data_IF_148951042896
#
_entry.id   IF_148951042896
#
_cell.length_a   1.000
_cell.length_b   1.000
_cell.length_c   1.000
_cell.angle_alpha   90.00
_cell.angle_beta   90.00
_cell.angle_gamma   90.00
#
_symmetry.space_group_name_H-M   'P 1'
#
loop_
_entity.id
_entity.type
_entity.pdbx_description
1 polymer ?
#
# COMPACT_ATOMS: atom_id res chain seq x y z
N UNK A 1 -55.23 39.16 34.78
CA UNK A 1 -55.87 37.85 33.95
C UNK A 1 -54.70 36.29 34.07
N UNK A 2 -54.51 34.97 35.23
CA UNK A 2 -56.05 34.58 35.83
C UNK A 2 -56.51 33.81 34.47
N UNK A 3 -55.69 32.52 34.53
CA UNK A 3 -56.40 31.06 34.49
C UNK A 3 -55.44 30.03 34.53
N UNK A 4 -54.93 29.37 34.90
CA UNK A 4 -55.48 28.05 35.56
C UNK A 4 -55.03 26.60 34.44
N UNK A 5 -53.57 26.21 34.21
CA UNK A 5 -53.44 24.93 35.46
C UNK A 5 -54.57 23.78 35.48
N UNK A 6 -54.02 22.67 34.67
CA UNK A 6 -54.37 21.11 35.14
C UNK A 6 -53.09 20.45 34.58
N UNK A 7 -52.08 19.57 35.04
CA UNK A 7 -52.14 18.39 36.04
C UNK A 7 -52.50 17.50 35.10
N UNK A 8 -51.90 16.40 35.01
CA UNK A 8 -51.08 15.32 35.53
C UNK A 8 -50.46 14.32 35.32
N UNK A 9 -49.40 14.51 35.22
CA UNK A 9 -48.59 12.89 36.18
C UNK A 9 -49.15 11.65 36.27
N UNK A 10 -48.03 10.33 36.47
CA UNK A 10 -47.66 8.85 36.60
C UNK A 10 -47.58 8.16 35.30
N UNK A 11 -46.66 7.49 34.98
CA UNK A 11 -46.16 6.47 36.08
C UNK A 11 -44.34 6.03 34.76
N UNK A 12 -43.78 6.05 35.54
CA UNK A 12 -42.92 5.23 36.33
C UNK A 12 -42.85 3.75 35.39
N UNK A 13 -42.25 3.15 34.94
CA UNK A 13 -41.03 1.94 34.35
C UNK A 13 -40.54 1.65 33.62
N UNK A 14 -39.33 1.59 33.14
CA UNK A 14 -38.49 0.68 34.17
C UNK A 14 -39.01 -0.80 33.03
N UNK A 15 -37.75 -0.68 32.03
CA UNK A 15 -36.75 -1.90 31.00
C UNK A 15 -35.88 -1.40 30.71
N UNK A 16 -34.59 -1.81 31.89
CA UNK A 16 -33.60 -2.94 31.21
C UNK A 16 -34.11 -3.54 30.21
N UNK A 17 -33.44 -3.12 28.93
CA UNK A 17 -33.20 -4.06 28.26
C UNK A 17 -31.49 -4.51 27.67
N UNK A 18 -31.12 -4.95 28.69
CA UNK A 18 -30.06 -5.50 28.23
C UNK A 18 -30.14 -6.86 27.43
N UNK A 19 -30.02 -6.50 26.00
CA UNK A 19 -30.52 -7.98 25.13
C UNK A 19 -29.16 -8.39 24.50
N UNK A 20 -28.48 -9.00 24.66
CA UNK A 20 -27.44 -9.90 24.49
C UNK A 20 -27.85 -10.48 23.14
N UNK A 21 -27.60 -10.58 22.13
CA UNK A 21 -28.20 -11.64 21.03
C UNK A 21 -28.77 -11.17 20.18
N UNK A 22 -27.78 -11.32 18.98
CA UNK A 22 -27.61 -12.26 17.04
C UNK A 22 -27.61 -10.62 16.86
N UNK A 23 -26.46 -10.35 16.14
CA UNK A 23 -25.98 -9.98 14.98
C UNK A 23 -26.28 -10.94 13.97
N UNK A 24 -27.49 -11.25 13.17
CA UNK A 24 -27.81 -11.81 12.36
C UNK A 24 -29.22 -11.31 11.94
N UNK A 25 -29.04 -11.00 10.06
CA UNK A 25 -29.95 -10.08 9.83
C UNK A 25 -29.33 -8.66 8.53
N UNK A 26 -27.95 -9.10 8.12
CA UNK A 26 -27.75 -7.92 7.25
C UNK A 26 -27.05 -8.94 6.40
N UNK A 27 -27.54 -10.52 5.40
CA UNK A 27 -27.32 -11.43 4.77
C UNK A 27 -28.04 -10.92 3.08
N UNK A 28 -26.59 -9.81 2.85
CA UNK A 28 -26.95 -9.28 1.79
C UNK A 28 -25.90 -8.58 1.02
N UNK A 29 -24.71 -9.06 1.39
CA UNK A 29 -23.67 -8.84 -0.17
C UNK A 29 -22.40 -9.68 0.31
N UNK A 30 -21.94 -10.79 0.01
CA UNK A 30 -21.16 -11.88 -0.51
C UNK A 30 -20.55 -11.59 -2.03
N UNK A 31 -20.75 -10.08 -2.22
CA UNK A 31 -20.13 -9.67 -3.57
C UNK A 31 -18.31 -10.11 -4.03
N UNK A 32 -18.84 -11.20 -4.14
CA UNK A 32 -17.46 -11.75 -5.36
C UNK A 32 -17.81 -10.24 -6.26
N UNK A 33 -16.72 -10.00 -6.40
CA UNK A 33 -16.42 -8.41 -7.82
C UNK A 33 -16.35 -8.94 -8.52
N UNK A 34 -15.65 -10.55 -9.01
CA UNK A 34 -15.41 -11.19 -10.48
C UNK A 34 -16.94 -10.50 -11.41
N UNK A 35 -16.49 -10.53 -12.35
CA UNK A 35 -17.43 -9.73 -13.41
C UNK A 35 -18.09 -8.44 -13.42
N UNK A 36 -17.44 -7.41 -11.99
CA UNK A 36 -17.60 -6.10 -12.67
C UNK A 36 -16.09 -5.32 -12.54
N UNK A 37 -16.67 -4.39 -13.05
CA UNK A 37 -15.27 -2.96 -13.21
C UNK A 37 -15.27 -2.54 -11.52
N UNK A 38 -14.21 -2.21 -11.24
CA UNK A 38 -13.94 -1.40 -10.01
C UNK A 38 -12.47 -0.64 -10.11
N UNK A 39 -13.13 0.47 -9.41
CA UNK A 39 -11.72 1.75 -9.75
C UNK A 39 -11.87 2.14 -8.17
N UNK A 40 -10.45 1.54 -7.64
CA UNK A 40 -9.56 1.74 -6.65
C UNK A 40 -9.22 3.50 -6.10
N UNK A 41 -8.91 3.84 -5.45
CA UNK A 41 -7.82 5.38 -5.19
C UNK A 41 -7.24 5.01 -3.81
N UNK A 42 -6.00 5.00 -3.96
CA UNK A 42 -5.25 5.50 -2.36
C UNK A 42 -4.63 6.70 -2.60
N UNK A 43 -5.11 7.67 -1.72
CA UNK A 43 -4.42 8.75 -1.16
C UNK A 43 -2.94 8.56 -0.94
N UNK A 44 -2.04 8.80 -1.40
CA UNK A 44 -0.48 9.39 -0.70
C UNK A 44 0.18 10.15 -0.42
N UNK A 45 -1.26 11.66 -0.03
CA UNK A 45 -1.06 13.08 -0.15
C UNK A 45 -0.13 14.10 -1.02
N UNK A 46 0.85 13.91 -1.05
CA UNK A 46 1.88 13.99 -2.68
C UNK A 46 1.34 13.26 -3.68
N UNK A 47 1.10 12.43 -3.69
CA UNK A 47 0.72 11.64 -5.04
C UNK A 47 -0.52 10.61 -4.82
N UNK A 48 -1.44 10.24 -5.77
CA UNK A 48 -2.68 9.69 -5.58
C UNK A 48 -1.84 8.03 -6.71
N UNK A 49 -2.67 6.61 -6.18
CA UNK A 49 -2.17 5.96 -6.56
C UNK A 49 -4.09 5.22 -7.03
N UNK A 50 -3.87 4.77 -8.53
CA UNK A 50 -5.53 4.71 -9.00
C UNK A 50 -5.15 3.30 -9.70
N UNK A 51 -6.30 2.51 -9.19
CA UNK A 51 -6.12 0.91 -9.70
C UNK A 51 -7.50 0.91 -9.97
N UNK A 52 -7.60 0.36 -11.25
CA UNK A 52 -8.75 0.09 -12.61
C UNK A 52 -8.97 -1.83 -12.37
N UNK A 53 -9.96 -2.42 -12.17
CA UNK A 53 -9.70 -3.95 -12.05
C UNK A 53 -11.08 -3.90 -12.90
N UNK A 54 -10.95 -4.12 -14.29
CA UNK A 54 -11.79 -4.59 -15.21
C UNK A 54 -12.77 -6.28 -15.55
N UNK A 55 -14.03 -6.30 -15.73
CA UNK A 55 -14.77 -6.81 -15.71
C UNK A 55 -14.20 -8.32 -15.92
N UNK A 56 -13.40 -8.47 -17.34
CA UNK A 56 -12.67 -9.14 -18.22
C UNK A 56 -11.02 -10.16 -17.40
N UNK A 57 -10.78 -9.38 -16.21
CA UNK A 57 -9.82 -9.79 -15.27
C UNK A 57 -8.36 -9.28 -15.95
N UNK A 58 -8.59 -8.28 -16.49
CA UNK A 58 -7.03 -7.01 -16.28
C UNK A 58 -7.18 -5.97 -15.51
N UNK A 59 -6.14 -5.98 -14.94
CA UNK A 59 -6.05 -4.53 -14.32
C UNK A 59 -4.86 -3.56 -14.83
N UNK A 60 -5.41 -2.27 -14.71
CA UNK A 60 -4.28 -1.20 -14.80
C UNK A 60 -3.73 -0.39 -13.63
N UNK A 61 -2.67 -0.34 -12.72
CA UNK A 61 -2.18 0.53 -12.26
C UNK A 61 -1.70 2.24 -12.40
N UNK A 62 -2.11 3.29 -12.04
CA UNK A 62 -1.53 4.34 -12.31
C UNK A 62 -1.67 5.45 -11.27
N UNK A 63 -0.21 6.04 -11.38
CA UNK A 63 0.26 7.56 -10.60
C UNK A 63 -0.40 8.51 -10.70
N UNK A 64 -0.69 9.50 -10.43
CA UNK A 64 -0.66 11.35 -10.58
C UNK A 64 0.17 11.57 -8.91
N UNK A 65 0.86 12.21 -9.93
CA UNK A 65 1.47 13.07 -8.82
C UNK A 65 1.04 14.76 -9.31
N UNK A 66 1.48 15.16 -8.61
CA UNK A 66 1.45 17.09 -8.96
C UNK A 66 1.62 17.67 -10.33
N UNK A 67 3.09 16.66 -11.04
CA UNK A 67 3.17 17.22 -12.15
C UNK A 67 3.27 15.69 -13.48
N UNK A 68 2.93 15.09 -13.17
CA UNK A 68 3.10 13.95 -13.60
C UNK A 68 1.36 12.76 -13.44
N UNK A 69 1.16 11.53 -14.29
CA UNK A 69 0.65 10.70 -14.70
C UNK A 69 1.31 9.57 -15.64
N UNK A 70 1.25 8.25 -14.31
CA UNK A 70 2.31 7.23 -15.11
C UNK A 70 1.32 6.36 -15.22
N UNK A 71 1.15 5.45 -15.95
CA UNK A 71 0.91 4.28 -15.92
C UNK A 71 2.24 3.32 -14.76
N UNK A 72 1.98 2.86 -13.72
CA UNK A 72 2.88 2.14 -13.23
C UNK A 72 3.09 0.56 -13.17
N UNK A 73 1.54 0.01 -13.51
CA UNK A 73 1.49 -1.32 -13.72
C UNK A 73 0.43 -1.85 -14.39
N UNK A 74 0.29 -3.38 -14.81
CA UNK A 74 -0.87 -3.81 -15.42
C UNK A 74 -0.49 -5.46 -15.40
N UNK A 75 -1.61 -5.96 -15.86
CA UNK A 75 -1.70 -7.65 -15.42
C UNK A 75 -2.98 -8.32 -15.87
N UNK A 76 -3.18 -9.45 -14.51
CA UNK A 76 -4.37 -9.92 -14.54
C UNK A 76 -4.55 -9.86 -13.09
N UNK A 77 -5.88 -10.00 -12.70
CA UNK A 77 -6.33 -10.02 -11.68
C UNK A 77 -7.86 -10.96 -11.37
N UNK A 78 -7.82 -11.20 -9.99
CA UNK A 78 -8.78 -12.22 -9.69
C UNK A 78 -9.33 -11.59 -8.26
N UNK A 79 -10.28 -12.59 -7.49
CA UNK A 79 -10.69 -12.21 -6.37
C UNK A 79 -10.74 -14.00 -6.04
N UNK A 80 -9.89 -14.18 -4.73
CA UNK A 80 -10.22 -15.28 -4.10
C UNK A 80 -11.50 -15.51 -3.27
N UNK A 81 -11.93 -16.54 -2.29
CA UNK A 81 -12.52 -17.21 -1.82
C UNK A 81 -12.75 -16.33 -0.71
N UNK A 82 -11.46 -15.93 -0.13
CA UNK A 82 -11.11 -15.06 1.18
C UNK A 82 -11.33 -13.52 0.77
N UNK A 83 -12.18 -13.12 -0.43
CA UNK A 83 -12.24 -11.85 -0.86
C UNK A 83 -10.82 -10.45 -1.12
N UNK A 84 -10.30 -11.65 -1.03
CA UNK A 84 -8.60 -10.84 -1.08
C UNK A 84 -8.46 -10.72 -3.07
N UNK A 85 -7.89 -9.57 -3.21
CA UNK A 85 -7.55 -9.05 -4.80
C UNK A 85 -6.45 -9.43 -4.82
N UNK A 86 -6.09 -10.72 -6.12
CA UNK A 86 -4.49 -11.16 -6.10
C UNK A 86 -4.56 -10.52 -7.65
N UNK A 87 -3.73 -9.72 -7.87
CA UNK A 87 -3.26 -9.13 -8.79
C UNK A 87 -1.61 -9.44 -9.41
N UNK A 88 -1.72 -10.20 -10.58
CA UNK A 88 -0.65 -11.02 -11.08
C UNK A 88 -0.09 -10.09 -12.31
N UNK A 89 1.02 -9.10 -11.65
CA UNK A 89 1.47 -8.36 -12.76
C UNK A 89 2.62 -8.32 -13.90
N UNK A 90 2.48 -8.12 -14.92
CA UNK A 90 3.16 -8.44 -16.20
C UNK A 90 4.72 -8.49 -16.47
N UNK A 91 4.87 -7.27 -15.65
CA UNK A 91 6.00 -5.69 -15.57
C UNK A 91 6.97 -6.07 -14.66
N UNK A 92 6.47 -5.94 -13.03
CA UNK A 92 6.85 -6.20 -11.98
C UNK A 92 6.69 -7.25 -11.11
N UNK A 93 7.53 -6.90 -10.24
CA UNK A 93 7.96 -8.47 -8.82
C UNK A 93 7.61 -7.61 -7.78
N UNK A 94 7.00 -8.12 -6.64
CA UNK A 94 6.72 -7.68 -5.60
C UNK A 94 7.96 -7.71 -4.91
N UNK A 95 7.68 -6.79 -3.43
CA UNK A 95 8.77 -6.87 -2.44
C UNK A 95 9.28 -7.25 -1.98
N UNK A 96 10.46 -8.44 -1.19
CA UNK A 96 10.60 -9.56 0.06
C UNK A 96 10.73 -8.20 1.05
N UNK A 97 9.52 -8.74 2.06
CA UNK A 97 9.61 -7.49 3.43
C UNK A 97 9.75 -8.93 4.67
N UNK A 98 10.14 -8.25 5.71
CA UNK A 98 10.33 -8.98 6.85
C UNK A 98 10.26 -8.26 7.93
N UNK A 99 9.35 -8.26 9.12
CA UNK A 99 9.38 -6.85 9.74
C UNK A 99 8.98 -5.78 9.02
N UNK A 100 10.09 -4.76 9.80
CA UNK A 100 10.51 -3.26 9.35
C UNK A 100 11.62 -3.48 8.06
N UNK A 101 12.14 -4.42 7.47
CA UNK A 101 12.96 -4.73 6.42
C UNK A 101 12.25 -4.68 5.28
N UNK A 102 12.77 -4.21 4.24
CA UNK A 102 11.99 -4.25 2.82
C UNK A 102 13.41 -4.60 2.29
N UNK A 103 13.44 -5.71 0.61
CA UNK A 103 14.12 -5.36 -0.55
C UNK A 103 12.87 -4.86 -1.69
N UNK A 104 12.69 -3.48 -2.12
CA UNK A 104 12.29 -3.15 -3.21
C UNK A 104 13.07 -3.92 -4.55
N UNK A 105 11.68 -4.91 -5.34
CA UNK A 105 12.30 -5.28 -6.37
C UNK A 105 11.88 -5.08 -7.45
N UNK A 106 11.60 -3.30 -7.63
CA UNK A 106 11.27 -2.77 -8.47
C UNK A 106 12.33 -2.62 -9.93
N UNK A 107 13.33 -2.39 -9.52
CA UNK A 107 14.49 -3.18 -10.69
C UNK A 107 14.75 -4.58 -11.07
N UNK A 108 14.60 -5.09 -12.60
CA UNK A 108 14.12 -6.21 -12.45
C UNK A 108 15.68 -7.01 -12.79
N UNK A 109 16.90 -6.64 -12.71
CA UNK A 109 18.20 -6.48 -12.70
C UNK A 109 18.40 -7.22 -10.70
N UNK A 110 17.55 -7.01 -9.95
CA UNK A 110 17.63 -7.11 -8.68
C UNK A 110 17.39 -8.75 -8.37
N UNK A 111 16.35 -9.29 -8.90
CA UNK A 111 16.29 -10.53 -8.86
C UNK A 111 17.81 -11.76 -9.00
N UNK A 112 18.11 -11.09 -9.95
CA UNK A 112 20.07 -11.34 -10.32
C UNK A 112 20.78 -11.35 -9.05
N UNK A 113 20.57 -10.60 -8.03
CA UNK A 113 21.78 -10.14 -7.07
C UNK A 113 21.11 -10.32 -5.72
N UNK A 114 19.79 -10.68 -5.78
CA UNK A 114 19.39 -11.22 -4.55
C UNK A 114 20.18 -12.66 -3.68
N UNK A 115 20.64 -13.48 -4.71
CA UNK A 115 21.70 -14.85 -4.10
C UNK A 115 22.87 -14.26 -3.46
N UNK A 116 23.12 -13.26 -3.63
CA UNK A 116 24.78 -12.68 -3.46
C UNK A 116 24.47 -11.51 -2.15
N UNK A 117 22.77 -10.68 -2.19
CA UNK A 117 22.63 -9.96 -0.95
C UNK A 117 22.19 -11.12 0.12
N UNK A 118 21.62 -12.35 -0.19
CA UNK A 118 21.24 -13.52 0.92
C UNK A 118 22.61 -13.51 1.45
N UNK A 119 23.83 -13.73 0.58
CA UNK A 119 24.89 -14.14 1.68
C UNK A 119 25.84 -13.41 2.33
N UNK A 120 25.58 -12.31 2.24
CA UNK A 120 26.35 -10.56 3.09
C UNK A 120 25.41 -10.58 3.77
N UNK A 121 24.26 -10.84 4.00
CA UNK A 121 23.33 -10.93 5.17
C UNK A 121 24.02 -12.07 6.25
N UNK A 122 23.35 -13.06 5.69
CA UNK A 122 24.39 -14.79 6.29
C UNK A 122 25.83 -14.03 7.10
N UNK A 123 26.71 -13.46 6.41
CA UNK A 123 27.57 -13.05 7.18
C UNK A 123 28.04 -11.98 8.12
N UNK A 124 27.14 -10.82 7.90
CA UNK A 124 27.11 -10.15 8.72
C UNK A 124 26.03 -10.60 10.19
N UNK A 125 25.33 -11.39 9.81
CA UNK A 125 24.85 -12.39 10.79
C UNK A 125 25.70 -13.10 12.37
N UNK A 126 26.66 -13.65 10.70
CA UNK A 126 27.84 -14.04 11.74
C UNK A 126 29.19 -13.59 12.26
N UNK A 127 29.23 -12.43 11.91
CA UNK A 127 30.41 -11.35 12.22
C UNK A 127 29.67 -10.64 13.91
N UNK A 128 28.38 -10.55 13.41
CA UNK A 128 27.48 -9.94 14.45
C UNK A 128 26.98 -10.64 15.48
N UNK A 129 27.20 -10.89 16.87
CA UNK A 129 26.33 -11.74 17.63
C UNK A 129 25.45 -10.77 18.69
N UNK A 130 25.10 -9.60 18.44
CA UNK A 130 24.00 -8.46 19.04
C UNK A 130 22.57 -9.65 18.26
N UNK A 131 21.61 -9.52 18.86
CA UNK A 131 20.07 -9.34 19.07
C UNK A 131 19.56 -8.38 18.58
N UNK A 132 19.99 -6.85 18.59
CA UNK A 132 19.22 -5.56 17.60
C UNK A 132 20.44 -4.93 16.86
N UNK A 133 20.26 -4.28 16.01
CA UNK A 133 20.95 -3.32 15.32
C UNK A 133 21.01 -2.19 15.12
N UNK A 134 21.39 -1.17 15.17
CA UNK A 134 21.08 0.17 14.35
C UNK A 134 20.75 -0.18 12.70
N UNK A 135 19.53 0.96 12.50
CA UNK A 135 19.15 0.42 10.63
C UNK A 135 20.54 1.06 10.31
N UNK A 136 21.19 1.62 10.28
CA UNK A 136 22.28 2.10 9.42
C UNK A 136 23.26 1.14 9.48
N UNK A 137 23.61 0.57 10.44
CA UNK A 137 24.37 -0.89 10.05
C UNK A 137 23.52 -2.13 9.11
N UNK A 138 22.09 -2.01 9.49
CA UNK A 138 21.61 -2.83 8.06
C UNK A 138 21.52 -2.17 6.57
N UNK A 139 21.45 -1.17 6.88
CA UNK A 139 21.63 -0.32 5.38
C UNK A 139 22.37 -0.37 5.03
N UNK A 140 24.17 -0.54 5.44
CA UNK A 140 25.21 -0.82 5.36
C UNK A 140 25.37 -2.06 4.77
N UNK A 141 24.70 -3.04 4.79
CA UNK A 141 24.80 -4.17 3.86
C UNK A 141 24.87 -4.04 2.21
N UNK A 142 25.54 -3.66 1.86
CA UNK A 142 25.65 -3.31 0.46
C UNK A 142 26.85 -3.87 -0.13
N UNK A 143 26.88 -4.12 -1.78
CA UNK A 143 26.23 -3.00 -2.85
C UNK A 143 26.68 -4.39 -4.08
N UNK A 144 25.68 -4.29 -5.14
CA UNK A 144 25.89 -5.21 -6.57
C UNK A 144 25.55 -3.94 -7.56
N UNK A 145 26.47 -3.46 -7.83
CA UNK A 145 26.31 -2.28 -9.10
C UNK A 145 25.34 -3.11 -10.74
N UNK A 146 24.17 -2.42 -9.84
CA UNK A 146 23.27 -2.76 -11.17
C UNK A 146 23.61 -1.83 -12.33
N UNK A 147 24.69 -2.18 -13.41
CA UNK A 147 25.18 -1.13 -14.44
C UNK A 147 24.04 -0.64 -15.22
N UNK A 148 24.31 0.94 -15.78
CA UNK A 148 23.86 1.42 -16.62
C UNK A 148 23.33 2.60 -15.64
N UNK A 149 23.94 3.67 -15.41
CA UNK A 149 23.56 5.36 -15.38
C UNK A 149 23.76 5.55 -13.88
N UNK A 150 24.35 6.72 -13.41
CA UNK A 150 25.21 7.16 -12.39
C UNK A 150 24.19 7.61 -11.14
N UNK A 151 24.81 7.23 -9.79
CA UNK A 151 24.53 7.71 -8.77
C UNK A 151 23.81 8.17 -7.70
N UNK A 152 22.54 7.27 -7.67
CA UNK A 152 21.96 6.89 -6.90
C UNK A 152 21.79 5.52 -6.26
N UNK A 153 22.95 5.35 -5.14
CA UNK A 153 22.86 4.36 -4.13
C UNK A 153 22.05 4.09 -3.49
N UNK A 154 21.08 3.79 -3.54
CA UNK A 154 19.92 3.01 -2.98
C UNK A 154 20.25 1.86 -2.00
N UNK A 155 19.61 1.48 -0.95
CA UNK A 155 20.62 0.72 0.10
C UNK A 155 19.54 -0.96 -0.46
N UNK A 156 20.14 -1.63 -0.61
CA UNK A 156 19.69 -2.92 -0.70
C UNK A 156 18.51 -3.17 0.12
N UNK A 157 18.90 -2.95 1.67
CA UNK A 157 17.73 -3.53 2.21
C UNK A 157 17.16 -1.87 2.54
N UNK A 158 15.91 -1.53 2.85
CA UNK A 158 15.51 -0.23 3.69
C UNK A 158 15.16 -0.62 4.49
N UNK A 159 15.30 0.43 5.82
CA UNK A 159 14.54 0.05 7.40
C UNK A 159 13.66 0.91 7.36
N UNK A 160 11.93 0.32 7.36
CA UNK A 160 10.79 1.26 7.58
C UNK A 160 10.53 1.73 8.74
N UNK A 161 10.91 2.82 9.55
CA UNK A 161 10.81 3.37 10.68
C UNK A 161 10.95 3.01 11.71
N UNK A 162 12.11 1.98 11.96
CA UNK A 162 12.70 1.09 13.19
C UNK A 162 13.24 1.96 13.68
N UNK A 163 13.46 2.08 14.60
CA UNK A 163 14.94 2.59 15.88
C UNK A 163 15.64 1.70 15.73
N UNK A 164 15.60 -0.10 15.77
CA UNK A 164 16.47 -1.02 16.00
C UNK A 164 15.48 -2.16 15.18
N UNK A 165 16.89 -2.90 14.41
CA UNK A 165 16.09 -3.71 13.65
C UNK A 165 16.83 -5.25 14.50
N UNK A 166 15.71 -6.18 14.49
CA UNK A 166 16.00 -7.14 15.46
C UNK A 166 16.90 -8.29 14.50
N UNK A 167 17.27 -9.07 15.14
CA UNK A 167 18.23 -10.10 14.68
C UNK A 167 17.46 -11.40 13.67
N UNK A 168 16.12 -11.56 14.17
CA UNK A 168 15.26 -12.23 13.94
C UNK A 168 14.67 -12.16 12.49
N UNK A 169 14.98 -10.21 12.22
CA UNK A 169 13.75 -9.92 11.28
C UNK A 169 14.62 -9.82 10.04
N UNK A 170 16.33 -10.07 10.35
CA UNK A 170 17.34 -10.51 9.08
C UNK A 170 17.51 -11.91 8.83
N UNK A 171 16.96 -12.91 10.39
CA UNK A 171 17.47 -14.19 9.79
C UNK A 171 16.19 -14.90 8.78
N UNK A 172 14.40 -14.22 9.17
CA UNK A 172 13.26 -14.11 8.42
C UNK A 172 13.65 -13.76 7.37
N UNK A 173 14.15 -12.70 7.07
CA UNK A 173 14.26 -11.98 5.38
C UNK A 173 15.39 -12.66 4.80
N UNK A 174 16.07 -13.41 5.31
CA UNK A 174 17.32 -14.41 4.41
C UNK A 174 16.18 -15.64 3.71
N UNK A 175 15.60 -16.27 4.73
CA UNK A 175 14.28 -17.37 4.22
C UNK A 175 13.25 -17.18 3.21
N UNK A 176 12.56 -15.56 3.60
CA UNK A 176 12.12 -14.76 2.41
C UNK A 176 12.49 -14.83 1.45
N UNK A 177 13.78 -14.56 0.81
CA UNK A 177 14.60 -14.31 -0.43
C UNK A 177 14.84 -16.22 -0.89
N UNK A 178 14.72 -16.66 0.04
CA UNK A 178 14.71 -18.08 -0.76
C UNK A 178 13.36 -18.77 -0.84
N UNK A 179 12.48 -18.40 -0.21
CA UNK A 179 10.96 -18.64 -0.73
C UNK A 179 11.02 -17.76 -2.03
N UNK A 180 11.27 -16.52 -1.74
CA UNK A 180 10.90 -15.56 -3.47
C UNK A 180 11.40 -15.91 -4.76
N UNK A 181 12.75 -16.54 -4.32
CA UNK A 181 13.78 -17.65 -5.69
C UNK A 181 12.99 -18.33 -5.96
N UNK A 182 12.39 -19.31 -5.05
CA UNK A 182 12.00 -20.46 -5.69
C UNK A 182 10.51 -20.27 -5.86
N UNK A 183 9.55 -19.01 -5.93
CA UNK A 183 8.18 -18.78 -5.97
C UNK A 183 7.76 -18.68 -7.41
N UNK A 184 6.79 -19.62 -7.75
CA UNK A 184 6.46 -19.18 -9.19
C UNK A 184 5.72 -17.68 -9.13
N UNK A 185 4.98 -17.18 -7.94
CA UNK A 185 4.20 -15.95 -8.05
C UNK A 185 4.98 -14.68 -7.63
N UNK A 186 6.16 -14.57 -7.84
CA UNK A 186 7.09 -13.51 -7.71
C UNK A 186 6.32 -12.08 -8.01
N UNK A 187 5.34 -12.41 -9.31
CA UNK A 187 4.79 -11.19 -9.77
C UNK A 187 3.15 -11.08 -8.95
N UNK A 188 2.89 -11.67 -8.05
CA UNK A 188 1.74 -11.81 -7.67
C UNK A 188 1.45 -10.61 -6.41
N UNK A 189 0.39 -9.64 -6.33
CA UNK A 189 0.46 -8.77 -5.29
C UNK A 189 -0.86 -8.80 -4.83
N UNK A 190 -1.07 -9.01 -3.80
CA UNK A 190 -2.16 -9.36 -2.84
C UNK A 190 -2.67 -7.98 -1.94
N UNK A 191 -4.22 -7.46 -2.11
CA UNK A 191 -4.56 -6.42 -1.12
C UNK A 191 -6.02 -7.18 -0.53
N UNK A 192 -5.58 -7.20 0.43
CA UNK A 192 -6.70 -7.54 1.51
C UNK A 192 -7.55 -6.87 2.26
N UNK A 193 -9.13 -7.12 1.92
CA UNK A 193 -9.89 -6.34 2.45
C UNK A 193 -10.04 -6.25 3.54
N UNK A 194 -9.59 -4.54 4.39
CA UNK A 194 -10.40 -4.47 5.87
C UNK A 194 -11.28 -3.50 5.96
N UNK A 195 -12.55 -4.16 6.68
CA UNK A 195 -13.53 -3.39 7.13
C UNK A 195 -13.50 -1.84 8.13
N UNK A 196 -13.70 -0.86 7.50
CA UNK A 196 -13.47 0.24 8.16
C UNK A 196 -14.41 1.19 8.38
N UNK A 197 -15.14 1.37 9.11
CA UNK A 197 -16.56 2.02 9.54
C UNK A 197 -17.48 1.56 8.73
N UNK A 198 -17.97 2.27 7.74
CA UNK A 198 -18.88 1.65 6.94
C UNK A 198 -18.64 1.59 5.66
N UNK A 199 -17.59 1.53 5.40
CA UNK A 199 -16.72 0.96 4.40
C UNK A 199 -15.44 -0.10 4.15
N UNK A 200 -15.43 -0.79 3.38
CA UNK A 200 -14.11 -1.91 2.89
C UNK A 200 -13.06 -0.99 1.87
N UNK A 201 -11.48 -1.31 2.99
CA UNK A 201 -10.73 -0.41 2.77
C UNK A 201 -9.97 -1.87 2.25
N UNK A 202 -9.29 -1.68 0.68
CA UNK A 202 -8.10 -2.61 0.15
C UNK A 202 -6.80 -2.14 0.22
N UNK A 203 -5.93 -3.11 1.51
CA UNK A 203 -4.74 -2.54 2.10
C UNK A 203 -3.39 -3.67 1.59
N UNK A 204 -2.50 -3.45 1.24
CA UNK A 204 -1.62 -4.60 0.47
C UNK A 204 -0.91 -5.51 1.65
N UNK A 205 -0.95 -6.46 1.18
CA UNK A 205 -0.83 -7.86 2.56
C UNK A 205 0.22 -7.56 3.43
N UNK A 206 1.27 -7.18 3.03
CA UNK A 206 2.21 -6.95 4.00
C UNK A 206 2.42 -5.52 4.93
N UNK A 207 1.14 -4.86 4.50
CA UNK A 207 0.68 -3.66 5.58
C UNK A 207 -0.47 -4.00 6.45
N UNK A 208 -1.10 -5.10 6.08
CA UNK A 208 -2.08 -5.47 6.41
C UNK A 208 -2.31 -5.36 8.00
N UNK A 209 -1.87 -6.06 8.85
CA UNK A 209 -1.33 -6.08 10.64
C UNK A 209 -1.29 -4.33 11.03
N UNK A 210 -0.12 -3.49 10.33
CA UNK A 210 0.00 -2.67 10.41
C UNK A 210 -1.43 -1.44 10.85
N UNK A 211 -1.99 -1.73 9.55
CA UNK A 211 -3.40 -1.31 8.84
C UNK A 211 -4.57 -1.73 9.94
N UNK A 212 -4.64 -2.92 10.42
CA UNK A 212 -5.59 -3.49 11.67
C UNK A 212 -5.13 -2.73 13.11
N UNK A 213 -4.38 -2.56 13.66
CA UNK A 213 -3.65 -2.06 14.79
C UNK A 213 -4.20 -0.50 14.73
N UNK A 214 -4.35 0.12 13.52
CA UNK A 214 -4.81 1.71 13.26
C UNK A 214 -5.82 1.74 13.47
N UNK A 215 -6.72 0.92 12.74
CA UNK A 215 -7.94 0.92 12.59
C UNK A 215 -8.40 0.85 14.02
N UNK A 216 -8.10 -0.49 14.58
CA UNK A 216 -8.50 -0.48 16.02
C UNK A 216 -8.06 0.55 16.92
N UNK A 217 -7.14 1.42 17.16
CA UNK A 217 -6.58 2.38 17.87
C UNK A 217 -7.83 3.46 17.87
N UNK A 218 -8.34 4.11 16.33
CA UNK A 218 -8.96 5.00 15.93
C UNK A 218 -10.64 4.78 16.56
N UNK A 219 -10.96 3.11 15.84
CA UNK A 219 -12.46 3.25 16.59
C UNK A 219 -12.44 2.93 18.48
N UNK A 220 -11.45 2.91 18.45
CA UNK A 220 -11.66 2.33 20.55
C UNK A 220 -10.93 4.32 20.77
N UNK A 221 -11.53 5.28 19.65
CA UNK A 221 -11.45 6.64 20.72
C UNK A 221 -10.48 7.32 21.16
N UNK A 222 -9.18 7.05 21.10
CA UNK A 222 -7.74 7.29 21.16
C UNK A 222 -7.97 8.83 19.98
N UNK A 223 -7.92 10.10 20.18
CA UNK A 223 -8.10 10.90 19.39
C UNK A 223 -7.09 11.67 18.98
N UNK A 224 -6.89 10.66 17.56
CA UNK A 224 -6.00 11.34 17.07
C UNK A 224 -6.53 12.05 15.46
N UNK A 225 -5.86 13.21 15.12
CA UNK A 225 -6.97 13.62 14.24
C UNK A 225 -6.79 13.28 12.77
N UNK A 226 -7.78 12.84 12.15
CA UNK A 226 -8.37 12.66 10.68
C UNK A 226 -7.83 11.47 9.56
N UNK A 227 -9.00 10.61 10.00
CA UNK A 227 -8.86 9.34 8.94
C UNK A 227 -7.61 8.67 8.62
N UNK A 228 -6.36 8.38 9.25
CA UNK A 228 -5.39 7.50 9.12
C UNK A 228 -5.45 6.28 8.18
N UNK A 229 -6.22 5.85 8.64
CA UNK A 229 -6.86 4.48 7.89
C UNK A 229 -7.19 4.34 6.44
N UNK A 230 -7.58 5.91 6.19
CA UNK A 230 -7.54 6.10 4.84
C UNK A 230 -6.44 6.41 3.66
N UNK A 231 -5.70 6.59 4.51
CA UNK A 231 -3.67 6.53 3.59
C UNK A 231 -3.63 5.14 3.58
N UNK A 232 -4.16 4.39 4.41
CA UNK A 232 -3.25 3.09 4.47
C UNK A 232 -4.12 2.23 3.00
N UNK A 233 -4.93 2.31 2.83
CA UNK A 233 -5.28 1.08 1.60
C UNK A 233 -5.93 1.95 0.45
N UNK A 234 -6.49 1.37 -0.17
CA UNK A 234 -7.32 1.71 -1.70
C UNK A 234 -9.02 1.65 -1.60
N UNK A 235 -9.50 2.80 -1.24
CA UNK A 235 -11.00 2.82 -1.39
C UNK A 235 -11.71 2.89 -2.55
N UNK A 236 -13.00 1.88 -2.93
CA UNK A 236 -13.93 1.92 -4.00
C UNK A 236 -14.41 3.83 -4.45
N UNK A 237 -14.05 3.94 -5.71
CA UNK A 237 -14.63 5.29 -6.67
C UNK A 237 -15.07 4.60 -7.53
N UNK A 238 -16.28 6.09 -7.72
CA UNK A 238 -17.07 5.30 -9.28
C UNK A 238 -15.87 5.75 -10.13
N UNK A 239 -16.87 5.34 -11.73
CA UNK A 239 -15.89 5.52 -12.85
C UNK A 239 -15.42 6.74 -13.18
N UNK A 240 -16.66 7.96 -12.70
CA UNK A 240 -16.58 9.22 -13.63
C UNK A 240 -15.55 9.65 -12.77
N UNK A 241 -15.31 9.22 -11.50
CA UNK A 241 -14.27 10.33 -10.90
C UNK A 241 -12.76 10.08 -11.12
N UNK A 242 -12.80 8.29 -11.21
CA UNK A 242 -11.28 8.38 -12.32
C UNK A 242 -11.35 8.14 -13.12
N UNK A 243 -12.07 8.35 -13.83
CA UNK A 243 -11.29 9.62 -15.47
C UNK A 243 -11.36 10.34 -15.27
N UNK A 244 -12.52 11.29 -14.87
CA UNK A 244 -11.84 12.81 -13.96
C UNK A 244 -10.27 12.73 -13.80
N UNK A 245 -10.16 11.98 -12.90
CA UNK A 245 -8.81 11.83 -11.81
C UNK A 245 -7.51 11.39 -12.92
N UNK A 246 -8.01 10.29 -13.63
CA UNK A 246 -6.84 9.61 -14.46
C UNK A 246 -6.50 10.09 -15.87
N UNK A 247 -7.47 11.09 -16.18
CA UNK A 247 -7.61 11.24 -17.76
C UNK A 247 -7.15 12.77 -18.13
N UNK A 248 -7.43 13.39 -16.99
CA UNK A 248 -6.61 15.18 -16.74
C UNK A 248 -5.08 15.03 -17.24
N UNK A 249 -5.16 15.30 -18.30
CA UNK A 249 -3.31 15.15 -18.84
C UNK A 249 -3.16 16.52 -18.63
N UNK A 250 -2.23 17.14 -17.74
CA UNK A 250 -1.56 18.44 -17.68
C UNK A 250 -0.29 18.39 -18.94
N UNK A 251 -0.88 18.63 -19.85
CA UNK A 251 -0.22 19.29 -21.18
C UNK A 251 0.94 20.34 -20.56
N UNK A 252 2.10 19.54 -20.15
CA UNK A 252 3.47 20.00 -19.90
C UNK A 252 4.18 19.77 -21.41
N UNK A 253 3.55 20.59 -21.53
CA UNK A 253 4.50 21.02 -23.57
C UNK A 253 6.17 21.24 -22.96
N UNK A 254 6.82 20.20 -23.12
CA UNK A 254 8.01 20.13 -23.47
C UNK A 254 8.24 21.43 -24.53
N UNK A 255 8.12 22.52 -24.53
CA UNK A 255 8.52 23.43 -25.68
C UNK A 255 9.02 24.44 -25.25
N UNK A 256 10.08 24.60 -24.26
CA UNK A 256 10.82 25.90 -23.90
C UNK A 256 12.15 25.45 -23.14
N UNK A 257 13.14 24.69 -23.85
CA UNK A 257 14.44 24.50 -23.43
C UNK A 257 15.00 24.15 -24.63
N UNK A 258 14.39 24.01 -26.14
CA UNK A 258 15.29 24.59 -27.51
C UNK A 258 15.17 25.82 -27.81
N UNK A 259 14.47 26.88 -27.57
CA UNK A 259 14.67 27.82 -28.35
C UNK A 259 16.06 29.21 -27.66
N UNK A 260 16.77 28.83 -26.62
CA UNK A 260 17.78 29.60 -26.11
C UNK A 260 18.93 29.84 -26.60
N UNK A 261 19.41 28.48 -27.30
CA UNK A 261 20.71 27.91 -27.70
C UNK A 261 21.22 27.84 -29.13
N UNK A 262 20.23 28.63 -29.76
CA UNK A 262 20.51 29.45 -30.68
C UNK A 262 20.80 30.97 -31.39
N UNK A 263 20.75 31.70 -29.83
CA UNK A 263 21.16 33.21 -30.37
C UNK A 263 22.36 33.38 -29.74
N UNK A 264 23.22 32.43 -29.61
CA UNK A 264 24.54 33.66 -28.98
C UNK A 264 25.89 32.49 -29.76
N UNK A 265 25.44 32.55 -30.85
CA UNK A 265 26.49 32.49 -32.05
C UNK A 265 26.86 33.41 -32.98
N UNK A 266 27.65 34.53 -32.70
CA UNK A 266 27.38 35.69 -33.68
C UNK A 266 27.69 36.52 -33.16
N UNK A 267 28.52 36.18 -32.54
CA UNK A 267 30.03 37.85 -32.75
C UNK A 267 31.44 37.05 -32.56
N UNK A 268 32.21 36.56 -33.17
CA UNK A 268 33.76 36.99 -33.55
C UNK A 268 33.89 37.06 -34.73
#
# INVERSE_FOLDING_TARGET
>A
MAYLQKSLLCTVSGFFFLLVGSVAGAEGDGRGHQGRHLYLKHDGGTFAHYLELRADGSYRRVAKGSQYIEERDHGKWRQNSERRLLLRSDAHLRNISSGDLLISMRQRDRLKTLPDLKQRIQAFLKAHRSQEFPPEDIERIRETSIGGDLHIKVADITVLGARRVQRSDLEKLVGEIDRFLSSSEKNLFTLVPLEYKAATIYVDDDRAELTKKIIADELAGVPTPTSAADQHGYQEIDEAQFLKETNDSQTVSLSSQEGDRLKRSGHD
#
